data_IF_712347788992
#
_entry.id   IF_712347788992
#
_cell.length_a   1.000
_cell.length_b   1.000
_cell.length_c   1.000
_cell.angle_alpha   90.00
_cell.angle_beta   90.00
_cell.angle_gamma   90.00
#
_symmetry.space_group_name_H-M   'P 1'
#
loop_
_entity.id
_entity.type
_entity.pdbx_description
1 polymer ?
#
# COMPACT_ATOMS: atom_id res chain seq x y z
N UNK A 1 -14.37 10.29 3.10
CA UNK A 1 -13.48 8.82 3.47
C UNK A 1 -12.68 8.49 4.40
N UNK A 2 -12.52 7.35 4.22
CA UNK A 2 -11.48 7.16 5.94
C UNK A 2 -10.11 7.62 5.59
N UNK A 3 -9.63 8.16 7.18
CA UNK A 3 -8.96 8.55 7.36
C UNK A 3 -7.35 7.84 6.91
N UNK A 4 -6.20 8.49 6.56
CA UNK A 4 -5.14 7.68 5.72
C UNK A 4 -4.67 7.03 7.19
N UNK A 5 -4.99 7.22 7.94
CA UNK A 5 -4.20 5.98 9.27
C UNK A 5 -5.06 4.76 9.32
N UNK A 6 -5.94 4.75 9.47
CA UNK A 6 -6.97 3.65 8.62
C UNK A 6 -6.62 2.98 7.56
N UNK A 7 -6.40 3.58 6.58
CA UNK A 7 -5.44 2.56 5.32
C UNK A 7 -4.97 2.39 5.72
N UNK A 8 -3.70 2.90 6.01
CA UNK A 8 -2.37 2.57 6.56
C UNK A 8 -2.47 1.29 7.59
N UNK A 9 -3.03 1.79 8.48
CA UNK A 9 -3.35 0.73 9.41
C UNK A 9 -4.31 -0.95 8.49
N UNK A 10 -4.95 -0.83 7.98
CA UNK A 10 -5.19 -2.04 7.07
C UNK A 10 -4.62 -2.59 6.24
N UNK A 11 -3.92 -2.15 5.44
CA UNK A 11 -2.32 -2.27 4.41
C UNK A 11 -1.54 -2.80 5.34
N UNK A 12 -0.97 -2.23 6.80
CA UNK A 12 -0.23 -3.19 7.36
C UNK A 12 -0.45 -4.54 8.00
N UNK A 13 -1.65 -4.96 8.23
CA UNK A 13 -2.16 -5.88 9.02
C UNK A 13 -2.88 -6.39 7.73
N UNK A 14 -2.66 -6.52 6.37
CA UNK A 14 -2.77 -7.23 5.22
C UNK A 14 -1.42 -7.61 4.53
N UNK A 15 -0.58 -6.65 4.89
CA UNK A 15 0.66 -6.72 4.44
C UNK A 15 1.28 -8.16 5.06
N UNK A 16 1.10 -7.72 6.89
CA UNK A 16 1.60 -9.31 7.72
C UNK A 16 1.08 -10.26 7.23
N UNK A 17 -0.03 -10.44 6.76
CA UNK A 17 -0.80 -11.73 6.84
C UNK A 17 -0.12 -12.42 5.45
N UNK A 18 -0.12 -11.68 4.29
CA UNK A 18 -0.34 -11.82 3.25
C UNK A 18 1.60 -12.15 3.31
N UNK A 19 2.60 -11.61 3.66
CA UNK A 19 3.47 -12.34 4.13
C UNK A 19 4.03 -13.40 5.22
N UNK A 20 3.18 -13.83 5.63
CA UNK A 20 3.27 -15.37 6.45
C UNK A 20 2.48 -16.20 5.35
N UNK A 21 1.56 -15.58 4.70
CA UNK A 21 1.10 -16.46 3.56
C UNK A 21 2.26 -17.04 2.00
N UNK A 22 3.28 -15.90 1.66
CA UNK A 22 4.06 -16.08 0.75
C UNK A 22 5.03 -17.04 0.94
N UNK A 23 5.80 -16.38 2.55
CA UNK A 23 6.51 -17.31 2.81
C UNK A 23 6.05 -19.00 2.81
N UNK A 24 5.28 -19.53 2.78
CA UNK A 24 4.83 -21.09 2.57
C UNK A 24 5.22 -21.51 1.15
N UNK A 25 5.15 -20.60 -0.01
CA UNK A 25 5.69 -20.82 -1.38
C UNK A 25 7.18 -20.15 -2.09
N UNK A 26 7.50 -18.84 -1.34
CA UNK A 26 9.08 -18.29 -1.87
C UNK A 26 9.29 -18.48 -0.57
N UNK A 27 11.00 -18.20 -1.19
CA UNK A 27 12.17 -17.95 0.04
C UNK A 27 11.79 -16.58 0.19
N UNK A 28 12.73 -16.51 1.61
CA UNK A 28 12.59 -15.45 2.52
C UNK A 28 13.09 -14.33 1.96
N UNK A 29 14.14 -14.05 1.00
CA UNK A 29 14.44 -13.13 0.37
C UNK A 29 13.59 -12.44 -0.56
N UNK A 30 13.01 -13.42 -1.25
CA UNK A 30 12.00 -12.94 -2.33
C UNK A 30 10.66 -12.27 -1.32
N UNK A 31 10.44 -12.57 -0.52
CA UNK A 31 8.93 -11.64 -0.02
C UNK A 31 9.50 -10.82 0.61
N UNK A 32 10.94 -10.58 1.02
CA UNK A 32 11.20 -9.22 1.60
C UNK A 32 11.51 -8.53 0.88
N UNK A 33 12.21 -8.45 -0.30
CA UNK A 33 12.09 -7.19 -1.71
C UNK A 33 10.79 -7.40 -2.42
N UNK A 34 9.56 -8.19 -1.86
CA UNK A 34 8.04 -7.78 -2.40
C UNK A 34 7.38 -7.01 -1.44
N UNK A 35 7.74 -7.12 -0.52
CA UNK A 35 7.02 -6.27 0.88
C UNK A 35 6.90 -4.78 0.15
N UNK A 36 7.84 -4.25 -0.43
CA UNK A 36 7.39 -3.04 -1.16
C UNK A 36 6.57 -2.62 -1.56
N UNK A 37 6.62 -3.34 -2.64
CA UNK A 37 5.50 -3.51 -3.99
C UNK A 37 3.81 -3.91 -3.60
N UNK A 38 4.15 -5.12 -2.54
CA UNK A 38 2.66 -5.24 -1.69
C UNK A 38 1.65 -4.09 -0.86
N UNK A 39 2.95 -3.76 -0.35
CA UNK A 39 2.59 -2.09 0.38
C UNK A 39 1.79 -1.08 -0.22
N UNK A 40 2.95 -1.02 -1.81
CA UNK A 40 2.50 0.10 -2.73
C UNK A 40 1.51 0.39 -3.31
N UNK A 41 0.86 -1.07 -3.50
CA UNK A 41 -0.44 -1.92 -4.49
C UNK A 41 -1.70 -1.59 -3.43
N UNK A 42 -1.63 -2.44 -2.26
CA UNK A 42 -2.24 -2.21 -1.37
C UNK A 42 -3.02 -0.83 -1.41
N UNK A 43 -1.97 0.40 -0.67
CA UNK A 43 -2.78 1.52 -0.30
C UNK A 43 -3.20 2.02 -1.61
N UNK A 44 -2.60 2.21 -3.14
CA UNK A 44 -3.12 2.30 -4.23
C UNK A 44 -4.68 1.71 -4.32
N UNK A 45 -4.58 0.62 -4.53
CA UNK A 45 -5.98 -0.50 -4.64
C UNK A 45 -7.17 0.45 -3.54
N UNK A 46 -6.56 0.56 -2.46
CA UNK A 46 -7.77 0.53 -1.13
C UNK A 46 -7.63 1.88 -0.89
N UNK A 47 -7.11 2.97 -1.42
CA UNK A 47 -7.43 4.22 -1.43
C UNK A 47 -8.25 4.89 -3.03
N UNK A 48 -8.24 3.88 -3.85
CA UNK A 48 -9.30 3.81 -4.87
C UNK A 48 -10.46 3.83 -4.74
N UNK A 49 -10.48 2.36 -3.77
CA UNK A 49 -12.26 1.80 -3.57
C UNK A 49 -12.55 2.61 -2.11
N UNK A 50 -12.01 3.26 -1.49
CA UNK A 50 -12.29 4.16 -0.32
C UNK A 50 -12.65 5.15 -1.50
N UNK A 51 -11.92 6.08 -1.97
CA UNK A 51 -12.41 7.35 -2.66
C UNK A 51 -13.85 7.16 -3.31
N UNK A 52 -13.89 5.50 -4.03
CA UNK A 52 -15.36 5.11 -5.05
C UNK A 52 -16.44 5.11 -3.99
N UNK A 53 -16.32 4.87 -2.92
CA UNK A 53 -17.04 4.59 -1.82
C UNK A 53 -17.25 5.67 -1.40
N UNK A 54 -16.67 6.32 -0.72
CA UNK A 54 -16.85 7.71 0.13
C UNK A 54 -16.22 8.90 -0.38
N UNK A 55 -15.77 8.98 -1.34
CA UNK A 55 -15.76 10.20 -2.00
C UNK A 55 -15.68 10.31 -3.95
N UNK A 56 -16.54 9.86 -4.50
CA UNK A 56 -16.90 9.22 -5.98
C UNK A 56 -16.52 10.35 -7.21
N UNK A 57 -16.74 11.53 -6.62
CA UNK A 57 -16.12 12.93 -7.67
C UNK A 57 -14.69 12.61 -7.46
N UNK A 58 -13.60 12.14 -6.68
CA UNK A 58 -12.43 12.01 -6.69
C UNK A 58 -12.17 11.41 -7.69
N UNK A 59 -11.26 12.06 -9.07
CA UNK A 59 -10.40 11.29 -10.03
C UNK A 59 -9.98 9.96 -9.64
N UNK A 60 -10.27 9.05 -10.36
CA UNK A 60 -9.21 7.58 -9.92
C UNK A 60 -7.68 7.97 -10.01
N UNK A 61 -7.20 9.20 -10.90
CA UNK A 61 -5.96 8.91 -11.21
C UNK A 61 -5.52 9.66 -9.85
N UNK A 62 -5.92 10.41 -9.19
CA UNK A 62 -5.84 11.36 -7.84
C UNK A 62 -6.16 10.50 -6.85
N UNK A 63 -6.77 9.53 -6.79
CA UNK A 63 -7.26 8.69 -5.85
C UNK A 63 -5.95 7.60 -5.44
N UNK A 64 -5.83 7.10 -6.81
CA UNK A 64 -4.29 6.37 -6.95
C UNK A 64 -3.24 6.98 -6.49
N UNK A 65 -3.22 8.16 -7.14
CA UNK A 65 -1.30 8.93 -6.23
C UNK A 65 -1.51 8.73 -5.35
N UNK A 66 -2.70 9.50 -4.36
CA UNK A 66 -3.10 9.66 -2.93
C UNK A 66 -1.71 8.25 -2.33
N UNK A 67 -3.25 7.09 -2.93
CA UNK A 67 -3.07 5.91 -2.37
C UNK A 67 -1.50 5.52 -2.20
N UNK A 68 -0.79 5.79 -3.43
CA UNK A 68 0.82 5.31 -4.04
C UNK A 68 1.42 5.97 -2.93
N UNK A 69 1.37 7.29 -2.60
CA UNK A 69 1.95 7.75 -2.00
C UNK A 69 2.25 7.78 -0.48
N UNK A 70 0.95 7.28 0.44
CA UNK A 70 0.69 6.52 1.15
C UNK A 70 1.44 5.28 1.16
N UNK A 71 1.52 4.33 0.60
CA UNK A 71 2.07 3.61 0.50
C UNK A 71 3.52 3.38 0.30
N UNK A 72 3.86 4.55 -0.26
CA UNK A 72 5.80 4.75 -0.91
C UNK A 72 5.83 5.11 0.96
N UNK A 73 5.49 6.04 1.62
CA UNK A 73 5.57 6.23 3.09
C UNK A 73 5.52 5.21 3.93
N UNK A 74 4.74 4.32 3.87
CA UNK A 74 4.44 3.09 4.58
C UNK A 74 5.49 1.88 4.18
N UNK A 75 5.63 1.70 2.94
CA UNK A 75 6.71 0.98 2.75
C UNK A 75 8.22 1.19 2.80
N UNK A 76 8.38 2.09 3.36
CA UNK A 76 9.74 3.37 3.57
C UNK A 76 10.62 3.34 2.18
N UNK A 77 9.78 3.24 1.25
CA UNK A 77 10.41 3.56 -0.66
C UNK A 77 10.52 4.91 -1.03
N UNK A 78 9.56 5.73 -0.10
CA UNK A 78 9.56 7.21 -0.08
C UNK A 78 10.92 7.69 0.37
N UNK A 79 11.49 7.65 1.85
CA UNK A 79 12.45 8.18 1.85
C UNK A 79 14.10 7.67 0.83
N UNK A 80 14.22 6.18 0.46
CA UNK A 80 15.13 5.58 -0.35
C UNK A 80 15.34 6.67 -1.77
N UNK A 81 13.88 6.93 -2.45
CA UNK A 81 14.11 7.74 -3.31
C UNK A 81 14.54 8.94 -3.48
N UNK A 82 14.12 9.84 -1.89
CA UNK A 82 14.71 11.19 -1.59
C UNK A 82 16.45 10.88 -1.78
N UNK A 83 16.89 9.82 -1.21
CA UNK A 83 18.25 9.58 -0.83
C UNK A 83 18.99 9.21 -2.07
N UNK A 84 18.53 8.95 -3.16
CA UNK A 84 19.31 8.52 -4.48
C UNK A 84 19.34 9.55 -5.32
#
# INVERSE_FOLDING_TARGET
MLEDIIIVGIVMAVTEILKHLLKRWLNEDLVTQLLPLIVLALAGGLNVLNAKVFAPDVPFTEALSQGLTLGAIAGGVYSLGKAA
#
